data_IF_720029218475
#
_entry.id   IF_720029218475
#
_cell.length_a   1.000
_cell.length_b   1.000
_cell.length_c   1.000
_cell.angle_alpha   90.00
_cell.angle_beta   90.00
_cell.angle_gamma   90.00
#
_symmetry.space_group_name_H-M   'P 1'
#
loop_
_entity.id
_entity.type
_entity.pdbx_description
1 polymer ?
#
# COMPACT_ATOMS: atom_id res chain seq x y z
N UNK A 1 -14.17 -16.27 2.97
CA UNK A 1 -12.48 -15.92 3.09
C UNK A 1 -12.44 -14.73 3.76
N UNK A 2 -11.36 -14.90 4.05
CA UNK A 2 -10.76 -13.53 5.25
C UNK A 2 -10.22 -12.83 4.12
N UNK A 3 -10.69 -11.77 4.09
CA UNK A 3 -9.72 -10.45 2.72
C UNK A 3 -8.80 -10.14 3.24
N UNK A 4 -7.55 -10.51 2.47
CA UNK A 4 -6.56 -9.92 2.86
C UNK A 4 -6.45 -8.36 2.32
N UNK A 5 -6.38 -7.78 3.44
CA UNK A 5 -6.09 -6.12 3.29
C UNK A 5 -5.36 -5.61 4.52
N UNK A 6 -4.53 -4.37 3.32
CA UNK A 6 -2.81 -4.08 3.61
C UNK A 6 -2.84 -2.88 3.28
N UNK A 7 -2.88 -1.81 4.51
CA UNK A 7 -2.14 -0.33 3.87
C UNK A 7 -0.62 -0.31 4.48
N UNK A 8 0.10 0.15 3.61
CA UNK A 8 1.14 0.63 3.57
C UNK A 8 1.64 1.98 3.46
N UNK A 9 1.64 2.78 4.39
CA UNK A 9 2.10 4.24 4.70
C UNK A 9 3.29 4.65 4.87
N UNK A 10 3.60 6.07 3.92
CA UNK A 10 4.98 6.10 4.33
C UNK A 10 6.32 5.86 3.26
N UNK A 11 6.02 4.95 2.65
CA UNK A 11 6.90 4.59 2.34
C UNK A 11 7.92 4.84 1.23
N UNK A 12 8.86 4.71 0.39
CA UNK A 12 9.13 4.93 -0.47
C UNK A 12 9.61 4.16 -1.22
N UNK A 13 8.11 4.38 -2.01
CA UNK A 13 8.21 3.21 -3.53
C UNK A 13 8.93 3.57 -4.62
N UNK A 14 9.25 2.15 -5.12
CA UNK A 14 10.14 2.41 -6.35
C UNK A 14 9.91 1.15 -7.40
N UNK A 15 8.97 1.52 -8.35
CA UNK A 15 8.93 0.95 -8.82
C UNK A 15 9.10 1.49 -10.88
N UNK A 16 10.08 0.98 -11.08
CA UNK A 16 10.48 1.23 -12.49
C UNK A 16 10.26 0.81 -13.58
N UNK A 17 8.88 0.22 -14.07
CA UNK A 17 7.65 -0.27 -14.44
C UNK A 17 7.02 0.28 -14.77
N UNK A 18 6.18 1.41 -13.84
CA UNK A 18 5.24 2.35 -13.76
C UNK A 18 6.15 3.56 -13.29
N UNK A 19 7.47 3.60 -13.42
CA UNK A 19 8.26 5.31 -13.59
C UNK A 19 7.64 5.86 -12.27
N UNK A 20 7.60 4.96 -11.14
CA UNK A 20 7.38 5.58 -10.05
C UNK A 20 8.69 5.95 -8.55
N UNK A 21 8.85 6.54 -8.28
CA UNK A 21 9.94 6.65 -7.35
C UNK A 21 10.07 7.99 -6.30
N UNK A 22 9.04 7.40 -5.70
CA UNK A 22 8.38 8.66 -4.42
C UNK A 22 7.98 8.61 -3.33
N UNK A 23 7.42 9.44 -2.24
CA UNK A 23 6.49 9.05 -0.64
C UNK A 23 5.47 8.72 -1.07
N UNK A 24 4.65 7.52 -1.23
CA UNK A 24 3.68 7.62 -1.31
C UNK A 24 3.12 6.08 -0.45
N UNK A 25 1.72 5.90 -0.34
CA UNK A 25 0.91 4.81 0.28
C UNK A 25 0.92 3.70 -1.03
N UNK A 26 0.97 2.65 -0.28
CA UNK A 26 1.04 1.59 -1.01
C UNK A 26 -0.48 0.96 -0.66
N UNK A 27 -1.85 -0.04 -1.35
CA UNK A 27 -2.53 -0.73 -1.06
C UNK A 27 -2.81 -2.20 -1.54
N UNK A 28 -2.56 -3.53 -0.80
CA UNK A 28 -3.07 -4.84 -1.16
C UNK A 28 -4.29 -5.26 -0.95
N UNK A 29 -5.22 -5.77 -1.59
CA UNK A 29 -5.98 -6.55 -1.37
C UNK A 29 -6.34 -7.71 -2.24
N UNK A 30 -6.71 -8.95 -1.46
CA UNK A 30 -7.15 -10.17 -1.69
C UNK A 30 -5.59 -10.57 -2.82
N UNK A 31 -4.20 -10.24 -2.37
CA UNK A 31 -3.00 -10.27 -3.14
C UNK A 31 -3.08 -9.01 -4.59
N UNK A 32 -3.69 -8.17 -4.27
CA UNK A 32 -3.74 -7.50 -5.84
C UNK A 32 -3.67 -5.99 -5.57
N UNK A 33 -2.34 -5.24 -6.06
CA UNK A 33 -2.10 -4.16 -5.64
C UNK A 33 -3.16 -3.32 -6.20
N UNK A 34 -3.74 -2.25 -5.78
CA UNK A 34 -5.01 -1.17 -5.31
C UNK A 34 -4.21 0.08 -5.23
N UNK A 35 -5.00 1.14 -5.92
CA UNK A 35 -4.97 2.69 -5.67
C UNK A 35 -5.05 2.37 -4.29
N UNK A 36 -4.58 3.11 -3.61
CA UNK A 36 -4.83 3.62 -1.89
C UNK A 36 -6.25 4.44 -1.90
N UNK A 37 -6.25 5.36 -2.13
CA UNK A 37 -7.04 6.41 -2.31
C UNK A 37 -8.51 6.51 -2.35
N UNK A 38 -8.64 5.13 -3.86
CA UNK A 38 -10.18 4.45 -3.92
C UNK A 38 -10.53 3.43 -2.75
N UNK A 39 -9.80 3.23 -2.00
CA UNK A 39 -10.43 2.17 -1.10
C UNK A 39 -10.39 3.12 0.56
N UNK A 40 -11.61 3.16 1.21
CA UNK A 40 -11.91 3.45 2.24
C UNK A 40 -11.36 2.47 3.18
N UNK A 41 -10.61 2.92 4.25
CA UNK A 41 -9.57 2.24 5.40
C UNK A 41 -10.85 1.37 5.92
N UNK A 42 -11.15 0.82 6.88
CA UNK A 42 -11.49 0.01 8.00
C UNK A 42 -11.16 -0.91 8.45
N UNK A 43 -12.13 -1.72 9.87
CA UNK A 43 -11.65 -2.30 10.97
C UNK A 43 -10.30 -3.42 10.47
N UNK A 44 -11.07 -4.01 9.19
CA UNK A 44 -9.92 -5.62 8.51
C UNK A 44 -8.25 -4.68 8.02
N UNK A 45 -8.50 -3.70 8.11
CA UNK A 45 -7.47 -2.96 7.26
C UNK A 45 -6.02 -3.56 8.41
N UNK A 46 -5.35 -3.94 7.80
CA UNK A 46 -3.73 -4.29 8.51
C UNK A 46 -3.05 -2.25 7.93
N UNK A 47 -2.59 -1.89 8.80
CA UNK A 47 -1.56 -0.81 8.71
C UNK A 47 -0.32 -1.51 9.38
N UNK A 48 0.31 -1.18 8.29
CA UNK A 48 2.06 -1.11 8.19
C UNK A 48 2.76 0.39 8.27
N UNK A 49 3.36 0.93 8.88
CA UNK A 49 4.01 2.01 8.95
C UNK A 49 5.75 1.96 8.62
N UNK A 50 5.77 2.54 7.14
CA UNK A 50 7.05 2.30 6.47
C UNK A 50 7.88 3.35 6.15
N UNK A 51 7.86 4.16 7.26
CA UNK A 51 8.52 5.84 6.89
C UNK A 51 9.94 5.65 6.72
N UNK A 52 10.74 6.08 5.76
CA UNK A 52 11.96 6.19 5.67
C UNK A 52 12.40 4.78 5.00
N UNK A 53 11.71 3.41 4.56
CA UNK A 53 11.84 2.46 4.21
C UNK A 53 11.37 2.62 2.66
N UNK A 54 12.76 1.94 2.32
CA UNK A 54 12.18 1.46 0.52
C UNK A 54 11.11 0.36 0.45
N UNK A 55 10.09 0.97 -0.56
CA UNK A 55 8.91 -0.65 -0.44
C UNK A 55 8.69 -0.77 -1.82
#
# INVERSE_FOLDING_TARGET
MMKNDILITGGHIIDPARNINEINNLRIINDIIVDADKYPVTSETRIIHADGMEV
#
